data_IF_705268300530
#
_entry.id   IF_705268300530
#
_cell.length_a   1.000
_cell.length_b   1.000
_cell.length_c   1.000
_cell.angle_alpha   90.00
_cell.angle_beta   90.00
_cell.angle_gamma   90.00
#
_symmetry.space_group_name_H-M   'P 1'
#
loop_
_entity.id
_entity.type
_entity.pdbx_description
1 polymer ?
#
# COMPACT_ATOMS: atom_id res chain seq x y z
N UNK A 1 21.34 21.74 33.61
CA UNK A 1 20.26 21.30 32.70
C UNK A 1 18.78 21.26 33.23
N UNK A 2 18.46 22.95 32.50
CA UNK A 2 17.28 23.12 33.48
C UNK A 2 16.41 22.64 31.54
N UNK A 3 14.73 22.66 32.32
CA UNK A 3 14.04 22.18 31.50
C UNK A 3 14.20 22.80 30.13
N UNK A 4 14.26 24.50 30.51
CA UNK A 4 14.44 25.50 29.21
C UNK A 4 15.50 24.88 28.56
N UNK A 5 16.59 24.20 28.26
CA UNK A 5 17.58 23.47 27.78
C UNK A 5 17.04 22.49 26.65
N UNK A 6 16.09 21.71 26.94
CA UNK A 6 15.29 20.94 26.29
C UNK A 6 14.55 21.34 25.36
N UNK A 7 13.91 22.61 26.11
CA UNK A 7 13.06 23.09 24.53
C UNK A 7 14.09 23.43 23.60
N UNK A 8 15.10 24.64 23.97
CA UNK A 8 15.64 25.01 22.74
C UNK A 8 16.46 24.25 21.84
N UNK A 9 16.56 22.84 22.69
CA UNK A 9 17.61 21.85 21.80
C UNK A 9 16.27 21.47 20.97
N UNK A 10 15.12 21.12 21.03
CA UNK A 10 14.20 20.17 19.89
C UNK A 10 13.55 21.69 19.04
N UNK A 11 13.48 23.17 19.52
CA UNK A 11 13.52 23.88 18.79
C UNK A 11 14.89 24.38 17.43
N UNK A 12 16.23 23.93 17.95
CA UNK A 12 17.20 23.92 17.45
C UNK A 12 17.41 23.07 16.28
N UNK A 13 17.15 21.87 16.63
CA UNK A 13 16.50 20.62 15.28
C UNK A 13 15.33 20.59 14.69
N UNK A 14 14.39 21.59 15.09
CA UNK A 14 13.27 22.12 14.86
C UNK A 14 14.01 22.62 12.71
N UNK A 15 14.78 23.57 12.96
CA UNK A 15 14.68 24.47 12.19
C UNK A 15 15.20 24.33 10.80
N UNK A 16 16.07 22.94 10.66
CA UNK A 16 16.69 22.50 9.33
C UNK A 16 16.25 22.27 8.27
N UNK A 17 14.64 21.51 8.70
CA UNK A 17 13.48 20.61 7.86
C UNK A 17 12.33 21.83 7.94
N UNK A 18 12.28 22.77 8.82
CA UNK A 18 10.81 23.91 8.99
C UNK A 18 10.70 24.91 7.79
N UNK A 19 12.12 25.34 7.29
CA UNK A 19 12.27 26.45 6.04
C UNK A 19 12.07 25.80 4.86
N UNK A 20 10.86 25.21 4.43
CA UNK A 20 10.56 24.68 2.86
C UNK A 20 10.66 26.17 2.65
N UNK A 21 10.93 26.38 1.45
CA UNK A 21 11.22 27.19 0.57
C UNK A 21 9.49 27.53 -0.24
N UNK A 22 8.77 28.39 0.22
CA UNK A 22 7.71 28.77 -0.08
C UNK A 22 7.96 29.90 -1.55
N UNK A 23 8.01 29.14 -2.78
CA UNK A 23 8.03 30.37 -3.78
C UNK A 23 5.90 30.00 -4.50
N UNK A 24 5.13 30.60 -3.78
CA UNK A 24 3.65 30.58 -4.43
C UNK A 24 3.63 32.53 -5.53
N UNK A 25 3.11 31.81 -6.55
CA UNK A 25 1.83 32.68 -6.37
C UNK A 25 0.76 32.12 -7.03
N UNK A 26 -0.17 31.84 -6.41
CA UNK A 26 -2.00 32.60 -6.44
C UNK A 26 -2.95 32.14 -7.20
N UNK A 27 -3.68 32.09 -7.34
CA UNK A 27 -5.06 32.02 -7.73
C UNK A 27 -5.53 32.84 -9.01
N UNK A 28 -5.93 32.16 -10.00
CA UNK A 28 -7.72 32.54 -10.72
C UNK A 28 -7.54 31.76 -11.43
N UNK A 29 -9.41 31.30 -12.45
CA UNK A 29 -9.84 30.27 -13.08
C UNK A 29 -10.04 30.90 -14.54
N UNK A 30 -9.81 30.24 -14.99
CA UNK A 30 -11.07 30.27 -16.53
C UNK A 30 -10.80 28.97 -17.62
N UNK A 31 -11.81 28.48 -17.75
CA UNK A 31 -12.40 27.74 -18.81
C UNK A 31 -12.05 28.49 -20.22
N UNK A 32 -11.30 27.60 -21.29
CA UNK A 32 -12.03 27.21 -22.25
C UNK A 32 -11.54 25.77 -22.65
N UNK A 33 -12.87 24.88 -23.90
CA UNK A 33 -12.71 23.97 -24.34
C UNK A 33 -12.10 23.92 -25.84
N UNK A 34 -11.09 22.44 -26.10
CA UNK A 34 -11.40 22.26 -27.82
C UNK A 34 -10.05 22.10 -28.54
N UNK A 35 -9.69 21.60 -29.62
CA UNK A 35 -8.85 19.87 -29.41
C UNK A 35 -7.80 19.91 -29.90
N UNK A 36 -6.82 19.34 -29.62
CA UNK A 36 -5.88 18.83 -30.75
C UNK A 36 -5.43 17.35 -30.55
N UNK A 37 -5.66 16.46 -31.56
CA UNK A 37 -4.76 14.97 -31.98
C UNK A 37 -3.54 15.48 -32.10
N UNK A 38 -2.78 15.00 -30.60
CA UNK A 38 -1.23 14.38 -31.21
C UNK A 38 -1.21 13.38 -30.51
N UNK A 39 -0.69 12.39 -32.04
CA UNK A 39 -0.27 10.73 -31.50
C UNK A 39 0.73 10.88 -30.20
N UNK A 40 0.53 10.26 -29.24
CA UNK A 40 1.61 9.76 -28.29
C UNK A 40 1.53 8.03 -27.95
N UNK A 41 2.27 7.50 -28.91
CA UNK A 41 2.73 6.30 -29.07
C UNK A 41 3.72 6.60 -27.89
N UNK A 42 3.01 6.16 -26.59
CA UNK A 42 4.34 5.83 -25.09
C UNK A 42 3.13 5.14 -24.00
N UNK A 43 3.16 4.38 -23.35
CA UNK A 43 4.37 3.18 -23.68
C UNK A 43 4.22 2.04 -23.60
N UNK A 44 4.08 1.10 -24.11
CA UNK A 44 4.13 -0.48 -23.56
C UNK A 44 5.65 -0.87 -23.30
N UNK A 45 6.13 0.03 -22.56
CA UNK A 45 7.45 -0.37 -21.38
C UNK A 45 7.07 -0.86 -20.11
N UNK A 46 7.82 -2.20 -19.91
CA UNK A 46 7.39 -3.08 -19.31
C UNK A 46 6.85 -4.28 -18.59
N UNK A 47 6.36 -5.32 -19.35
CA UNK A 47 6.10 -6.34 -19.17
C UNK A 47 7.35 -7.75 -18.61
N UNK A 48 8.73 -6.88 -18.95
CA UNK A 48 9.97 -7.50 -18.82
C UNK A 48 10.54 -7.83 -17.59
N UNK A 49 10.31 -6.85 -17.05
CA UNK A 49 10.24 -6.99 -15.30
C UNK A 49 10.06 -8.84 -14.81
N UNK A 50 11.35 -8.86 -14.26
CA UNK A 50 11.36 -10.40 -13.71
C UNK A 50 10.82 -10.49 -12.64
N UNK A 51 8.98 -10.74 -12.76
CA UNK A 51 8.34 -11.05 -11.54
C UNK A 51 8.74 -12.36 -10.43
N UNK A 52 8.76 -11.42 -9.52
CA UNK A 52 9.00 -12.13 -8.45
C UNK A 52 8.40 -13.81 -8.18
N UNK A 53 9.06 -14.71 -8.27
CA UNK A 53 8.51 -16.53 -7.66
C UNK A 53 7.66 -16.78 -7.16
N UNK A 54 7.77 -15.50 -5.97
CA UNK A 54 7.38 -15.55 -4.51
C UNK A 54 5.46 -15.36 -4.42
N UNK A 55 5.46 -13.94 -5.22
CA UNK A 55 4.10 -13.28 -5.66
C UNK A 55 3.53 -13.96 -6.04
N UNK A 56 3.38 -15.20 -7.19
CA UNK A 56 2.99 -15.92 -7.81
C UNK A 56 2.45 -17.35 -6.70
N UNK A 57 3.45 -17.75 -6.17
CA UNK A 57 3.25 -19.24 -5.43
C UNK A 57 2.43 -18.48 -4.53
N UNK A 58 2.48 -17.44 -3.74
CA UNK A 58 1.71 -17.30 -2.38
C UNK A 58 -0.01 -16.76 -2.96
N UNK A 59 -0.10 -16.71 -4.18
CA UNK A 59 -1.67 -16.02 -5.03
C UNK A 59 -2.09 -17.41 -5.61
N UNK A 60 -1.17 -18.42 -5.68
CA UNK A 60 -1.70 -19.70 -5.83
C UNK A 60 -2.26 -20.45 -4.71
N UNK A 61 -1.90 -19.89 -3.75
CA UNK A 61 -1.31 -20.83 -2.35
C UNK A 61 -3.15 -20.60 -1.58
N UNK A 62 -3.20 -19.17 -1.44
CA UNK A 62 -3.85 -18.15 -0.83
C UNK A 62 -5.39 -18.79 -1.60
N UNK A 63 -5.63 -19.09 -3.32
CA UNK A 63 -6.77 -19.73 -3.93
C UNK A 63 -6.64 -20.88 -4.16
N UNK A 64 -6.00 -21.51 -3.43
CA UNK A 64 -5.77 -23.13 -2.97
C UNK A 64 -7.18 -23.85 -2.05
N UNK A 65 -7.40 -24.85 -2.50
CA UNK A 65 -8.27 -25.48 -1.52
C UNK A 65 -7.72 -25.81 0.19
N UNK A 66 -6.98 -25.70 0.24
CA UNK A 66 -6.38 -26.08 1.64
C UNK A 66 -6.63 -24.72 2.41
N UNK A 67 -6.33 -23.21 1.70
CA UNK A 67 -6.45 -21.74 2.28
C UNK A 67 -7.21 -21.08 1.95
N UNK A 68 -8.48 -21.90 1.09
CA UNK A 68 -9.85 -21.42 1.24
C UNK A 68 -10.72 -20.92 2.86
N UNK A 69 -11.06 -21.75 3.61
CA UNK A 69 -11.38 -21.67 4.72
C UNK A 69 -10.97 -19.89 5.16
N UNK A 70 -9.63 -19.75 5.25
CA UNK A 70 -8.78 -18.85 6.05
C UNK A 70 -9.22 -17.40 4.78
N UNK A 71 -9.03 -17.53 3.84
CA UNK A 71 -9.48 -16.67 2.24
C UNK A 71 -10.97 -16.46 2.64
N UNK A 72 -12.26 -17.05 3.18
CA UNK A 72 -13.63 -16.77 2.90
C UNK A 72 -13.40 -15.75 3.79
N UNK A 73 -12.55 -16.25 5.55
CA UNK A 73 -12.79 -15.11 6.56
C UNK A 73 -12.38 -13.83 6.31
N UNK A 74 -11.17 -13.72 5.60
CA UNK A 74 -10.64 -12.61 5.60
C UNK A 74 -11.45 -11.91 4.62
N UNK A 75 -12.23 -12.53 3.39
CA UNK A 75 -12.71 -11.73 2.29
C UNK A 75 -14.04 -10.90 3.69
N UNK A 76 -14.73 -11.69 3.95
CA UNK A 76 -15.81 -11.60 4.63
C UNK A 76 -15.12 -10.42 5.85
N UNK A 77 -14.30 -10.26 6.43
CA UNK A 77 -13.87 -9.68 7.17
C UNK A 77 -13.60 -7.99 6.85
N UNK A 78 -13.39 -8.18 5.41
CA UNK A 78 -12.46 -6.86 4.80
C UNK A 78 -14.22 -6.04 3.69
N UNK A 79 -14.92 -7.00 3.91
CA UNK A 79 -16.29 -6.51 3.48
C UNK A 79 -17.27 -6.15 4.39
N UNK A 80 -16.78 -6.52 6.16
CA UNK A 80 -17.46 -6.09 7.11
C UNK A 80 -17.38 -4.45 7.42
N UNK A 81 -15.04 -4.53 7.30
CA UNK A 81 -15.14 -3.40 7.57
C UNK A 81 -15.03 -2.16 6.71
N UNK A 82 -14.86 -2.62 5.32
CA UNK A 82 -15.49 -1.38 4.07
C UNK A 82 -16.62 -0.50 4.53
N UNK A 83 -17.60 -1.84 4.50
CA UNK A 83 -19.01 -1.53 4.86
C UNK A 83 -19.33 -0.29 6.27
N UNK A 84 -18.51 -0.28 7.37
CA UNK A 84 -18.77 -0.14 8.55
C UNK A 84 -17.90 1.40 8.08
N UNK A 85 -16.82 1.51 7.30
CA UNK A 85 -15.97 2.86 6.59
C UNK A 85 -17.01 3.95 6.43
N UNK A 86 -17.75 3.51 5.30
CA UNK A 86 -18.44 4.71 4.40
C UNK A 86 -19.85 4.85 5.86
N UNK A 87 -19.85 4.48 6.73
CA UNK A 87 -20.44 4.94 7.64
C UNK A 87 -20.00 6.50 8.93
N UNK A 88 -18.73 6.19 8.94
CA UNK A 88 -17.68 7.18 9.48
C UNK A 88 -16.32 6.74 10.11
N UNK A 89 -16.30 5.49 10.31
CA UNK A 89 -15.04 5.35 10.91
C UNK A 89 -14.89 3.39 11.36
N UNK A 90 -14.62 2.71 10.53
CA UNK A 90 -14.37 1.28 10.96
C UNK A 90 -13.75 0.91 12.64
N UNK A 91 -14.38 0.24 13.27
CA UNK A 91 -14.07 0.04 14.91
C UNK A 91 -13.14 -1.10 14.47
N UNK A 92 -13.24 -1.93 14.07
CA UNK A 92 -12.46 -3.66 13.76
C UNK A 92 -11.71 -3.83 12.53
N UNK A 93 -10.04 -4.36 12.69
CA UNK A 93 -9.24 -4.67 11.80
C UNK A 93 -9.18 -6.30 11.49
N UNK A 94 -8.97 -6.35 9.95
CA UNK A 94 -8.78 -7.69 9.44
C UNK A 94 -7.26 -8.45 9.56
N UNK A 95 -6.72 -8.20 10.63
CA UNK A 95 -5.10 -8.50 10.64
C UNK A 95 -5.07 -9.49 11.37
N UNK A 96 -6.10 -10.40 11.98
CA UNK A 96 -6.15 -11.58 12.51
C UNK A 96 -6.56 -12.68 11.88
N UNK A 97 -7.43 -12.07 10.78
CA UNK A 97 -7.50 -13.24 9.15
C UNK A 97 -6.86 -12.98 8.55
N UNK A 98 -6.13 -11.82 8.33
CA UNK A 98 -5.24 -11.77 7.40
C UNK A 98 -3.73 -12.29 8.06
N UNK A 99 -3.66 -12.65 9.36
CA UNK A 99 -2.18 -13.74 9.39
C UNK A 99 -3.03 -15.05 9.49
N UNK A 100 -4.05 -15.42 9.48
CA UNK A 100 -4.49 -17.01 9.42
C UNK A 100 -3.99 -17.59 8.08
N UNK A 101 -4.43 -16.30 7.13
CA UNK A 101 -4.49 -16.21 5.30
C UNK A 101 -3.26 -16.47 4.88
N UNK A 102 -2.31 -15.60 5.22
CA UNK A 102 -1.28 -15.31 5.02
C UNK A 102 0.20 -16.58 5.81
N UNK A 103 -0.08 -17.15 6.84
CA UNK A 103 0.00 -18.10 7.13
C UNK A 103 -0.15 -19.13 6.82
N UNK A 104 -1.74 -19.73 6.27
CA UNK A 104 -1.60 -20.65 5.32
C UNK A 104 -0.92 -20.90 3.83
N UNK A 105 -0.72 -19.17 3.17
CA UNK A 105 -0.14 -19.39 1.84
C UNK A 105 1.45 -19.27 2.18
N UNK A 106 1.51 -18.82 2.98
CA UNK A 106 3.32 -18.87 3.42
C UNK A 106 4.07 -20.50 3.66
N UNK A 107 3.20 -21.45 4.58
CA UNK A 107 3.56 -22.60 4.53
C UNK A 107 3.22 -23.86 3.50
N UNK A 108 2.24 -23.10 2.21
CA UNK A 108 2.09 -23.82 0.90
C UNK A 108 3.26 -23.36 -0.45
N UNK A 109 3.36 -21.85 -0.12
CA UNK A 109 4.90 -21.42 -0.83
C UNK A 109 5.77 -21.96 -0.51
N UNK A 110 6.17 -21.55 0.85
CA UNK A 110 7.88 -21.88 1.05
C UNK A 110 8.39 -23.13 0.47
N UNK A 111 7.91 -24.38 0.72
CA UNK A 111 8.62 -25.64 -0.69
C UNK A 111 8.38 -25.27 -1.59
N UNK A 112 7.83 -24.99 -2.19
CA UNK A 112 7.80 -24.38 -3.93
C UNK A 112 8.59 -23.06 -3.83
N UNK A 113 8.87 -22.32 -3.07
CA UNK A 113 9.65 -21.21 -3.50
C UNK A 113 11.24 -21.22 -3.33
N UNK A 114 11.70 -22.05 -2.19
CA UNK A 114 12.82 -22.96 -2.57
C UNK A 114 13.57 -23.69 -3.31
N UNK A 115 12.50 -24.50 -3.93
CA UNK A 115 12.66 -24.86 -5.08
C UNK A 115 13.23 -23.92 -6.45
N UNK A 116 12.75 -23.22 -6.43
CA UNK A 116 13.08 -22.26 -7.60
C UNK A 116 14.14 -21.10 -7.55
N UNK A 117 14.24 -20.35 -6.34
CA UNK A 117 15.32 -19.92 -6.12
C UNK A 117 16.77 -20.64 -5.88
N UNK A 118 17.97 -19.80 -6.66
CA UNK A 118 19.20 -20.51 -6.54
C UNK A 118 20.07 -19.87 -5.94
#
# INVERSE_FOLDING_TARGET
MGIWDTFTDLVEAAKPWATVEAEAPAEEPQEEEQPEEEEEEEEEEDDDEPKDPKEQLEEECKNSKQCAPAKHHFDECVERVTNASDDGEAKEDCVEEFFHLAHCASQCAAPKLWSILK
#
